data_IF_076528244272
#
_entry.id   IF_076528244272
#
_cell.length_a   1.000
_cell.length_b   1.000
_cell.length_c   1.000
_cell.angle_alpha   90.00
_cell.angle_beta   90.00
_cell.angle_gamma   90.00
#
_symmetry.space_group_name_H-M   'P 1'
#
loop_
_entity.id
_entity.type
_entity.pdbx_description
1 polymer ?
#
# COMPACT_ATOMS: atom_id res chain seq x y z
N UNK A 1 19.87 18.66 -2.40
CA UNK A 1 19.68 19.72 -2.43
C UNK A 1 18.28 19.84 -1.16
N UNK A 2 18.45 20.43 0.07
CA UNK A 2 17.51 20.22 0.70
C UNK A 2 16.89 21.80 0.29
N UNK A 3 14.85 20.91 -0.14
CA UNK A 3 14.03 22.02 -1.07
C UNK A 3 13.97 23.05 0.39
N UNK A 4 13.22 24.13 -0.18
CA UNK A 4 12.70 25.41 0.87
C UNK A 4 11.82 24.78 0.87
N UNK A 5 11.02 24.63 2.36
CA UNK A 5 9.78 24.67 2.57
C UNK A 5 9.00 25.48 2.45
N UNK A 6 9.45 27.01 2.76
CA UNK A 6 8.33 28.29 2.53
C UNK A 6 8.06 28.88 1.33
N UNK A 7 8.71 28.30 0.17
CA UNK A 7 8.49 28.44 -0.77
C UNK A 7 7.22 27.08 -1.36
N UNK A 8 6.44 26.02 -0.60
CA UNK A 8 5.76 25.28 -0.74
C UNK A 8 4.37 25.09 -0.21
N UNK A 9 3.66 26.62 -0.26
CA UNK A 9 2.57 26.84 0.46
C UNK A 9 1.55 25.93 0.68
N UNK A 10 1.42 24.99 -0.53
CA UNK A 10 -0.06 24.10 -0.38
C UNK A 10 0.68 23.38 0.49
N UNK A 11 2.01 22.76 1.55
CA UNK A 11 2.28 21.85 2.36
C UNK A 11 1.17 22.38 3.66
N UNK A 12 0.84 23.76 3.45
CA UNK A 12 -0.26 23.66 4.69
C UNK A 12 -1.59 23.02 4.92
N UNK A 13 -1.58 22.15 3.87
CA UNK A 13 -3.10 21.00 3.67
C UNK A 13 -2.32 19.46 3.42
N UNK A 14 -1.19 19.40 3.67
CA UNK A 14 -0.32 18.26 4.02
C UNK A 14 -0.35 17.99 5.60
N UNK A 15 -0.33 16.99 6.26
CA UNK A 15 -0.03 16.70 7.56
C UNK A 15 2.15 16.27 7.33
N UNK A 16 1.83 16.53 8.52
CA UNK A 16 3.37 17.14 9.52
C UNK A 16 4.27 15.60 9.00
N UNK A 17 3.89 14.89 9.38
CA UNK A 17 4.82 13.58 8.86
C UNK A 17 4.61 13.39 7.67
N UNK A 18 4.35 13.96 6.62
CA UNK A 18 4.30 13.55 5.22
C UNK A 18 5.20 14.91 4.83
N UNK A 19 5.24 15.82 5.09
CA UNK A 19 6.02 17.23 4.47
C UNK A 19 7.45 16.38 4.57
N UNK A 20 7.94 16.44 4.63
CA UNK A 20 9.54 16.19 4.61
C UNK A 20 9.95 14.66 5.29
N UNK A 21 11.06 14.43 4.37
CA UNK A 21 11.60 13.21 4.95
C UNK A 21 12.98 12.89 4.45
N UNK A 22 13.62 11.89 4.37
CA UNK A 22 14.87 11.20 3.42
C UNK A 22 16.33 12.06 4.20
N UNK A 23 16.15 12.49 5.91
CA UNK A 23 16.97 13.47 6.17
C UNK A 23 16.40 15.13 6.45
N UNK A 24 15.90 15.32 5.30
CA UNK A 24 15.30 16.41 4.72
C UNK A 24 15.27 16.55 3.94
N UNK A 25 16.31 16.25 3.01
CA UNK A 25 16.23 15.95 1.15
C UNK A 25 14.46 15.79 0.85
N UNK A 26 13.70 14.54 0.83
CA UNK A 26 12.43 14.68 0.48
C UNK A 26 11.62 15.80 0.42
N UNK A 27 10.57 15.66 -0.16
CA UNK A 27 9.18 16.54 0.47
C UNK A 27 8.19 15.28 -0.09
N UNK A 28 7.61 15.07 0.60
CA UNK A 28 6.23 13.80 0.91
C UNK A 28 5.27 14.47 -0.43
N UNK A 29 5.30 13.49 -1.45
CA UNK A 29 4.04 13.77 -2.47
C UNK A 29 2.95 12.52 -2.60
N UNK A 30 3.25 11.30 -1.96
CA UNK A 30 2.11 10.48 -2.37
C UNK A 30 2.32 9.46 -1.19
N UNK A 31 1.45 8.78 -1.20
CA UNK A 31 1.46 7.70 -0.34
C UNK A 31 1.19 6.47 -1.01
N UNK A 32 2.47 5.58 -1.26
CA UNK A 32 2.06 4.05 -1.81
C UNK A 32 1.26 3.13 -0.81
N UNK A 33 0.14 2.77 -1.26
CA UNK A 33 -1.25 2.20 -0.35
C UNK A 33 -1.55 1.01 -0.58
N UNK A 34 -1.16 -0.34 0.37
CA UNK A 34 -1.64 -1.40 0.01
C UNK A 34 -3.03 -1.44 0.57
N UNK A 35 -4.18 -2.41 -0.36
CA UNK A 35 -5.01 -2.46 -0.10
C UNK A 35 -5.37 -4.19 0.37
N UNK A 36 -6.71 -4.66 1.01
CA UNK A 36 -6.85 -5.91 0.52
C UNK A 36 -7.25 -6.28 -0.57
N UNK A 37 -7.26 -7.48 -1.68
CA UNK A 37 -7.71 -7.46 -2.59
C UNK A 37 -8.89 -8.31 -2.55
N UNK A 38 -9.94 -8.22 -3.30
CA UNK A 38 -11.15 -9.79 -3.35
C UNK A 38 -11.59 -8.99 -4.29
N UNK A 39 -12.60 -10.39 -4.63
CA UNK A 39 -13.16 -10.80 -5.76
C UNK A 39 -14.81 -10.38 -5.57
N UNK A 40 -14.96 -9.19 -6.31
CA UNK A 40 -16.01 -8.89 -6.08
C UNK A 40 -17.46 -9.88 -7.03
N UNK A 41 -17.07 -10.52 -7.25
CA UNK A 41 -18.39 -11.29 -7.75
C UNK A 41 -18.83 -12.58 -6.53
N UNK A 42 -17.79 -13.07 -5.72
CA UNK A 42 -18.14 -14.11 -4.59
C UNK A 42 -18.03 -13.05 -3.10
N UNK A 43 -17.66 -12.27 -3.14
CA UNK A 43 -17.17 -11.46 -2.18
C UNK A 43 -18.75 -10.01 -2.05
N UNK A 44 -19.11 -9.99 -1.37
CA UNK A 44 -20.11 -8.82 -2.09
C UNK A 44 -20.21 -8.06 -0.79
N UNK A 45 -19.73 -8.61 0.49
CA UNK A 45 -19.31 -7.42 1.84
C UNK A 45 -18.22 -6.75 1.41
N UNK A 46 -17.00 -5.92 0.92
CA UNK A 46 -15.45 -5.55 1.44
C UNK A 46 -14.89 -6.31 2.96
N UNK A 47 -14.24 -6.42 3.17
CA UNK A 47 -13.85 -7.05 4.10
C UNK A 47 -13.22 -5.55 5.15
N UNK A 48 -13.46 -5.82 6.70
CA UNK A 48 -13.39 -4.68 7.58
C UNK A 48 -11.94 -4.89 8.46
N UNK A 49 -11.47 -6.35 8.15
CA UNK A 49 -10.31 -6.89 8.81
C UNK A 49 -9.23 -7.80 8.19
N UNK A 50 -8.18 -7.83 8.24
CA UNK A 50 -7.01 -9.16 7.32
C UNK A 50 -7.71 -10.75 8.05
N UNK A 51 -8.16 -10.86 8.77
CA UNK A 51 -8.46 -11.74 9.50
C UNK A 51 -9.34 -12.76 8.22
N UNK A 52 -9.76 -12.01 7.26
CA UNK A 52 -10.49 -12.46 5.92
C UNK A 52 -9.77 -13.50 5.26
N UNK A 53 -7.95 -13.23 5.25
CA UNK A 53 -7.47 -14.21 4.69
C UNK A 53 -6.96 -15.42 5.53
N UNK A 54 -7.53 -15.27 6.84
CA UNK A 54 -8.08 -16.73 7.74
C UNK A 54 -9.08 -17.22 7.48
N UNK A 55 -10.15 -16.68 7.01
CA UNK A 55 -11.50 -18.10 6.73
C UNK A 55 -11.38 -19.00 5.89
N UNK A 56 -11.63 -20.26 6.82
CA UNK A 56 -12.21 -21.42 5.50
C UNK A 56 -12.49 -21.47 4.29
N UNK A 57 -13.11 -21.13 4.22
CA UNK A 57 -14.01 -20.82 2.87
C UNK A 57 -13.01 -20.17 1.70
N UNK A 58 -11.40 -19.29 1.96
CA UNK A 58 -11.05 -18.85 0.77
C UNK A 58 -9.83 -19.90 0.62
N UNK A 59 -9.25 -21.17 1.53
CA UNK A 59 -8.52 -22.05 1.53
C UNK A 59 -8.30 -22.54 -0.01
N UNK A 60 -7.19 -22.45 -0.62
CA UNK A 60 -7.20 -23.04 -1.93
C UNK A 60 -7.33 -21.75 -2.86
N UNK A 61 -7.67 -21.01 -2.35
CA UNK A 61 -8.76 -19.56 -3.39
C UNK A 61 -7.67 -18.16 -3.04
N UNK A 62 -6.81 -17.91 -2.06
CA UNK A 62 -6.41 -16.59 -1.91
C UNK A 62 -4.91 -16.70 -1.94
N UNK A 63 -4.21 -15.58 -2.45
CA UNK A 63 -3.17 -15.36 -3.12
C UNK A 63 -2.17 -14.55 -1.95
N UNK A 64 -1.14 -14.43 -1.37
CA UNK A 64 -0.63 -13.29 -0.78
C UNK A 64 0.87 -12.85 -1.40
N UNK A 65 1.15 -12.00 -0.98
CA UNK A 65 2.41 -10.94 -2.06
C UNK A 65 3.71 -11.98 -1.67
N UNK A 66 4.50 -11.74 -2.66
CA UNK A 66 5.90 -12.84 -2.41
C UNK A 66 6.90 -11.97 -1.62
N UNK A 67 7.80 -13.01 -1.02
CA UNK A 67 8.94 -12.90 -0.32
C UNK A 67 9.67 -11.50 0.13
N UNK A 68 10.06 -11.22 -1.44
CA UNK A 68 10.86 -10.34 -1.43
C UNK A 68 10.28 -8.66 -1.45
N UNK A 69 9.10 -8.78 -1.53
CA UNK A 69 8.47 -7.51 -1.68
C UNK A 69 8.14 -7.06 -0.26
N UNK A 70 7.41 -5.62 -0.27
CA UNK A 70 7.71 -4.83 0.80
C UNK A 70 5.95 -5.25 1.42
N UNK A 71 5.41 -5.29 0.56
CA UNK A 71 3.70 -5.76 1.31
C UNK A 71 3.49 -7.61 1.89
N UNK A 72 4.77 -8.42 1.62
CA UNK A 72 5.42 -9.39 2.65
C UNK A 72 5.43 -9.38 3.60
N UNK A 73 6.50 -7.80 4.04
CA UNK A 73 6.84 -7.21 5.28
C UNK A 73 5.84 -6.57 6.11
N UNK A 74 4.88 -5.76 5.53
CA UNK A 74 3.37 -5.46 6.11
C UNK A 74 2.37 -6.18 6.28
N UNK A 75 2.55 -7.24 5.25
CA UNK A 75 1.44 -8.87 6.22
C UNK A 75 1.78 -9.54 7.46
N UNK A 76 3.53 -9.46 7.34
CA UNK A 76 4.03 -9.99 8.45
C UNK A 76 3.46 -9.41 9.79
N UNK A 77 3.83 -7.72 9.90
CA UNK A 77 3.27 -6.44 10.81
C UNK A 77 2.08 -6.60 11.05
N UNK A 78 1.17 -6.95 10.25
CA UNK A 78 -0.66 -6.79 10.98
C UNK A 78 -0.55 -8.21 11.08
N UNK A 79 -0.05 -9.33 10.36
CA UNK A 79 -0.71 -10.38 11.07
C UNK A 79 -0.08 -10.56 12.85
N UNK A 80 0.90 -9.86 12.87
CA UNK A 80 1.44 -9.89 14.68
C UNK A 80 1.07 -8.84 15.32
N UNK A 81 -0.03 -7.85 14.59
CA UNK A 81 -0.82 -6.92 15.22
C UNK A 81 -1.84 -7.44 15.88
N UNK A 82 -2.61 -8.32 14.65
CA UNK A 82 -3.33 -9.03 15.05
C UNK A 82 -3.50 -10.12 16.27
N UNK A 83 -2.25 -10.55 16.67
CA UNK A 83 -1.77 -11.34 17.47
C UNK A 83 -1.15 -10.78 18.80
N UNK A 84 -1.16 -9.27 18.92
CA UNK A 84 -0.81 -8.62 20.13
C UNK A 84 0.61 -8.94 20.04
N UNK A 85 1.16 -8.92 18.47
CA UNK A 85 2.61 -8.25 18.46
C UNK A 85 2.97 -7.27 18.07
N UNK A 86 3.68 -6.57 17.20
CA UNK A 86 4.59 -5.55 16.60
C UNK A 86 5.56 -6.02 15.12
N UNK A 87 6.15 -4.77 14.97
CA UNK A 87 6.67 -4.64 14.16
C UNK A 87 8.63 -5.21 15.02
N UNK A 88 7.99 -4.62 16.35
CA UNK A 88 9.35 -4.76 17.55
C UNK A 88 8.91 -6.38 17.53
N UNK A 89 7.92 -7.19 17.68
CA UNK A 89 7.79 -8.12 18.33
C UNK A 89 7.00 -8.94 17.17
N UNK A 90 7.73 -9.21 16.29
CA UNK A 90 7.15 -10.27 15.42
C UNK A 90 6.64 -11.72 14.97
N UNK A 91 7.13 -12.37 16.25
CA UNK A 91 6.93 -13.45 16.43
C UNK A 91 5.40 -14.17 16.40
N UNK A 92 4.35 -13.42 17.01
CA UNK A 92 2.94 -13.65 16.89
C UNK A 92 2.38 -13.68 15.81
N UNK A 93 3.37 -12.60 14.33
CA UNK A 93 2.85 -12.51 12.85
C UNK A 93 3.04 -13.71 12.71
N UNK A 94 5.00 -14.39 12.40
CA UNK A 94 4.98 -15.53 11.76
C UNK A 94 4.11 -16.52 12.36
N UNK A 95 3.88 -16.84 13.55
CA UNK A 95 3.07 -17.82 13.65
C UNK A 95 1.79 -17.84 13.63
N UNK A 96 0.77 -16.62 13.23
CA UNK A 96 0.13 -16.60 12.43
C UNK A 96 -0.21 -16.85 10.73
N UNK A 97 1.11 -16.80 10.21
CA UNK A 97 0.95 -16.66 8.89
C UNK A 97 1.48 -18.05 8.17
N UNK A 98 2.41 -18.96 9.72
CA UNK A 98 2.25 -20.43 9.17
C UNK A 98 0.82 -21.41 9.35
N UNK A 99 -0.79 -20.56 9.99
CA UNK A 99 -1.39 -21.35 9.29
C UNK A 99 -2.13 -21.06 8.14
N UNK A 100 -1.16 -20.35 7.19
CA UNK A 100 -1.97 -20.06 5.79
C UNK A 100 -0.71 -21.24 4.43
N UNK A 101 0.05 -22.06 5.61
CA UNK A 101 0.83 -22.48 4.34
C UNK A 101 0.36 -23.82 3.35
N UNK A 102 -0.52 -24.61 3.54
CA UNK A 102 -1.02 -25.47 2.50
C UNK A 102 -2.75 -24.49 2.33
N UNK A 103 -2.72 -23.29 2.65
CA UNK A 103 -4.19 -22.66 2.02
C UNK A 103 -3.83 -21.42 0.47
N UNK A 104 -2.67 -21.16 0.93
CA UNK A 104 -2.47 -20.52 -0.36
C UNK A 104 -2.45 -20.56 -1.68
N UNK A 105 -2.67 -20.73 -2.63
CA UNK A 105 -2.90 -20.67 -4.26
C UNK A 105 -1.90 -20.18 -4.72
N UNK A 106 -0.96 -19.63 -4.67
CA UNK A 106 0.37 -18.60 -5.31
C UNK A 106 0.43 -17.61 -4.65
N UNK A 107 1.94 -17.19 -4.76
CA UNK A 107 2.83 -16.10 -4.46
C UNK A 107 2.67 -15.14 -5.57
N UNK A 108 1.76 -13.74 -5.28
CA UNK A 108 1.56 -13.08 -6.19
C UNK A 108 2.40 -12.23 -7.48
N UNK A 109 3.87 -12.97 -7.51
CA UNK A 109 4.54 -12.51 -7.97
C UNK A 109 4.67 -11.98 -9.60
N UNK A 110 3.27 -12.05 -10.44
CA UNK A 110 3.07 -11.66 -11.98
C UNK A 110 1.78 -11.21 -11.63
N UNK A 111 1.53 -9.69 -11.43
CA UNK A 111 0.47 -9.08 -11.53
C UNK A 111 -0.79 -9.42 -12.72
N UNK A 112 -0.04 -10.12 -13.99
CA UNK A 112 -1.20 -10.05 -14.83
C UNK A 112 -1.24 -11.52 -14.35
N UNK A 113 -0.91 -12.64 -14.05
CA UNK A 113 -1.28 -13.53 -13.56
C UNK A 113 -2.50 -13.50 -12.51
N UNK A 114 -1.94 -12.90 -11.28
CA UNK A 114 -2.82 -12.68 -10.37
C UNK A 114 -4.41 -11.93 -10.87
N UNK A 115 -4.38 -11.17 -11.88
CA UNK A 115 -5.44 -10.56 -12.33
C UNK A 115 -6.45 -11.62 -13.10
N UNK A 116 -5.61 -12.47 -13.70
CA UNK A 116 -6.37 -13.80 -14.85
C UNK A 116 -7.25 -14.87 -13.94
N UNK A 117 -6.23 -15.07 -12.55
CA UNK A 117 -6.89 -16.03 -11.54
C UNK A 117 -8.11 -14.92 -10.94
N UNK A 118 -8.27 -13.92 -10.28
CA UNK A 118 -9.31 -12.79 -10.32
C UNK A 118 -10.25 -13.40 -11.75
N UNK A 119 -10.34 -12.83 -12.52
CA UNK A 119 -11.13 -12.76 -13.72
C UNK A 119 -11.65 -14.19 -14.46
N UNK A 120 -11.01 -15.48 -14.01
CA UNK A 120 -11.62 -16.98 -14.10
C UNK A 120 -12.23 -17.18 -12.74
N UNK A 121 -11.76 -16.19 -11.69
CA UNK A 121 -12.62 -16.80 -10.10
C UNK A 121 -12.11 -17.74 -9.54
N UNK A 122 -10.76 -17.85 -9.67
CA UNK A 122 -9.55 -18.83 -9.13
C UNK A 122 -9.42 -18.21 -7.71
N UNK A 123 -9.22 -17.11 -7.59
CA UNK A 123 -8.78 -16.51 -6.27
C UNK A 123 -9.99 -15.40 -6.21
N UNK A 124 -10.41 -15.71 -4.86
CA UNK A 124 -11.53 -14.75 -4.17
C UNK A 124 -10.98 -14.05 -3.46
N UNK A 125 -9.70 -13.80 -2.93
CA UNK A 125 -9.27 -12.78 -1.81
C UNK A 125 -7.61 -13.02 -1.52
N UNK A 126 -7.17 -11.36 -1.57
CA UNK A 126 -5.58 -11.50 -1.38
C UNK A 126 -5.36 -10.55 -1.09
N UNK A 127 -3.64 -10.75 -0.63
CA UNK A 127 -2.83 -9.28 -0.45
C UNK A 127 -2.39 -9.63 0.91
N UNK A 128 -1.94 -8.57 1.58
CA UNK A 128 -2.00 -6.81 1.27
C UNK A 128 -1.15 -7.05 -0.41
N UNK A 129 -1.74 -5.71 -1.48
CA UNK A 129 -0.76 -5.61 -2.28
C UNK A 129 -1.71 -4.17 -3.05
N UNK A 130 -1.11 -3.09 -3.65
CA UNK A 130 -1.11 -2.12 -4.27
C UNK A 130 -1.74 -2.23 -5.55
N UNK A 131 -3.26 -1.67 -5.30
CA UNK A 131 -3.93 -1.82 -6.88
C UNK A 131 -3.27 -0.88 -7.65
N UNK A 132 -1.88 -0.41 -7.83
CA UNK A 132 -1.24 -0.41 -8.82
C UNK A 132 -0.63 -0.72 -9.55
N UNK A 133 -0.27 -2.04 -9.32
CA UNK A 133 -0.28 -3.40 -10.09
C UNK A 133 -0.86 -3.63 -10.89
N UNK A 134 -1.87 -3.19 -10.66
CA UNK A 134 -3.30 -3.68 -11.79
C UNK A 134 -3.85 -2.52 -11.86
N UNK A 135 -3.28 -1.60 -13.08
CA UNK A 135 -3.84 -0.55 -13.18
C UNK A 135 -5.29 -0.56 -14.06
N UNK A 136 -4.76 -1.50 -15.05
CA UNK A 136 -6.58 -1.78 -16.09
C UNK A 136 -7.38 -2.83 -16.00
N UNK A 137 -6.86 -3.76 -15.49
CA UNK A 137 -7.61 -5.19 -14.69
C UNK A 137 -8.31 -4.51 -13.19
N UNK A 138 -8.18 -3.72 -12.68
CA UNK A 138 -8.72 -3.40 -11.52
C UNK A 138 -10.36 -2.59 -11.70
N UNK A 139 -9.91 -1.36 -13.17
CA UNK A 139 -10.80 -0.90 -13.52
C UNK A 139 -11.98 -0.90 -14.44
N UNK A 140 -11.91 -2.77 -14.50
CA UNK A 140 -12.60 -3.70 -15.99
C UNK A 140 -13.22 -4.51 -14.79
N UNK A 141 -14.65 -4.37 -14.91
CA UNK A 141 -15.56 -5.57 -14.45
C UNK A 141 -15.30 -6.86 -14.45
N UNK A 142 -14.90 -7.28 -15.77
CA UNK A 142 -14.65 -8.32 -16.18
C UNK A 142 -13.48 -9.30 -15.47
N UNK A 143 -12.58 -8.53 -14.68
CA UNK A 143 -11.46 -9.27 -14.03
C UNK A 143 -12.17 -9.40 -12.42
N UNK A 144 -13.30 -8.69 -12.36
CA UNK A 144 -13.87 -8.74 -10.97
C UNK A 144 -13.08 -8.23 -9.35
N UNK A 145 -12.26 -7.35 -9.67
CA UNK A 145 -11.58 -6.92 -8.78
C UNK A 145 -11.97 -5.90 -7.90
N UNK A 146 -11.78 -5.98 -6.20
CA UNK A 146 -11.95 -4.78 -5.75
C UNK A 146 -11.04 -4.63 -4.63
N UNK A 147 -10.67 -3.50 -4.00
CA UNK A 147 -9.64 -2.90 -3.00
C UNK A 147 -10.16 -2.47 -1.98
N UNK A 148 -9.80 -3.25 -0.67
CA UNK A 148 -10.45 -2.08 0.88
C UNK A 148 -9.30 -1.54 1.62
N UNK A 149 -9.57 -0.82 2.19
CA UNK A 149 -8.54 0.28 2.83
C UNK A 149 -9.72 0.34 4.32
N UNK A 150 -10.62 -0.45 4.08
CA UNK A 150 -11.56 0.07 5.45
C UNK A 150 -11.22 -1.07 6.90
N UNK A 151 -9.46 -1.44 6.88
CA UNK A 151 -9.21 -2.43 7.82
C UNK A 151 -9.17 -1.93 8.70
N UNK A 152 -9.90 -2.70 9.97
CA UNK A 152 -9.83 -2.34 11.76
C UNK A 152 -8.06 -1.90 11.99
N UNK A 153 -7.55 -2.47 11.29
CA UNK A 153 -6.20 -2.96 12.02
C UNK A 153 -5.02 -1.37 10.85
N UNK A 154 -5.73 -0.74 10.03
CA UNK A 154 -5.15 0.10 9.55
C UNK A 154 -4.42 -0.32 7.98
N UNK A 155 -4.24 0.08 7.31
CA UNK A 155 -3.73 -0.50 6.10
C UNK A 155 -2.48 0.25 5.70
N UNK A 156 -1.48 -0.60 5.03
CA UNK A 156 0.21 0.00 5.34
C UNK A 156 0.12 0.92 4.07
N UNK A 157 1.06 2.10 4.30
CA UNK A 157 1.35 2.84 3.17
C UNK A 157 2.91 3.71 3.70
N UNK A 158 3.39 3.87 2.58
CA UNK A 158 4.62 4.18 2.19
C UNK A 158 4.83 5.74 1.47
N UNK A 159 5.60 6.46 2.32
CA UNK A 159 5.71 7.83 2.41
C UNK A 159 6.91 7.90 0.87
N UNK A 160 6.18 8.27 -0.71
CA UNK A 160 7.49 8.63 -1.35
C UNK A 160 7.43 9.92 -1.74
N UNK A 161 9.02 10.19 -2.13
CA UNK A 161 9.36 11.44 -2.12
C UNK A 161 9.53 11.97 -3.07
N UNK A 162 9.53 13.20 -3.59
CA UNK A 162 10.31 14.01 -4.83
C UNK A 162 11.10 14.48 -4.31
N UNK A 163 12.73 14.59 -4.80
CA UNK A 163 14.08 14.83 -4.10
C UNK A 163 14.68 15.70 -4.86
N UNK A 164 15.46 17.33 -5.06
CA UNK A 164 16.32 17.92 -5.53
C UNK A 164 17.76 17.05 -6.05
N UNK A 165 18.09 16.25 -7.04
CA UNK A 165 19.59 15.43 -7.13
C UNK A 165 20.74 16.76 -6.07
N UNK A 166 21.19 16.25 -6.32
CA UNK A 166 23.07 16.63 -5.69
C UNK A 166 23.39 17.78 -6.55
N UNK A 167 23.49 17.14 -7.90
CA UNK A 167 23.77 18.14 -8.94
C UNK A 167 23.01 19.89 -9.24
N UNK A 168 22.03 19.42 -8.50
CA UNK A 168 21.01 20.54 -8.52
C UNK A 168 20.56 21.22 -10.40
N UNK A 169 20.41 20.62 -11.32
CA UNK A 169 20.03 20.25 -12.84
C UNK A 169 19.02 21.86 -12.77
N UNK A 170 19.08 22.82 -13.08
CA UNK A 170 17.88 23.60 -13.01
C UNK A 170 17.45 24.96 -12.02
N UNK A 171 16.33 26.25 -12.27
CA UNK A 171 16.43 26.88 -11.87
C UNK A 171 15.45 26.54 -10.30
N UNK A 172 16.20 27.73 -9.66
CA UNK A 172 15.44 26.98 -8.20
C UNK A 172 14.06 26.83 -7.93
N UNK A 173 13.63 28.39 -8.12
CA UNK A 173 11.98 28.98 -8.36
C UNK A 173 11.11 28.24 -9.20
N UNK A 174 11.79 27.34 -10.28
CA UNK A 174 10.79 26.85 -11.44
C UNK A 174 10.80 24.90 -10.28
N UNK A 175 12.20 25.02 -9.66
CA UNK A 175 12.06 23.63 -9.14
C UNK A 175 11.11 23.23 -7.74
N UNK A 176 10.90 24.48 -7.10
CA UNK A 176 10.01 24.82 -5.81
C UNK A 176 8.44 24.92 -6.53
N UNK A 177 8.50 25.55 -7.37
CA UNK A 177 7.00 25.80 -8.04
C UNK A 177 6.35 24.48 -8.45
N UNK A 178 6.99 23.60 -9.06
CA UNK A 178 6.78 22.21 -9.53
C UNK A 178 6.56 21.20 -8.34
N UNK A 179 7.49 21.31 -7.42
CA UNK A 179 6.96 20.25 -5.80
C UNK A 179 5.62 20.83 -5.72
N UNK A 180 5.62 22.59 -5.52
CA UNK A 180 4.75 23.34 -4.85
C UNK A 180 3.43 22.53 -5.64
N UNK A 181 3.21 22.71 -6.38
CA UNK A 181 2.41 22.61 -7.95
C UNK A 181 1.62 20.91 -7.41
N UNK A 182 2.64 20.01 -7.31
CA UNK A 182 2.67 18.53 -7.35
C UNK A 182 1.74 18.37 -6.15
N UNK A 183 1.52 19.47 -4.91
CA UNK A 183 0.98 19.32 -3.92
C UNK A 183 -0.20 20.07 -4.24
N UNK A 184 -1.12 20.45 -4.61
CA UNK A 184 -2.15 20.89 -4.77
C UNK A 184 -3.34 20.36 -4.99
N UNK A 185 -4.13 20.41 -4.47
CA UNK A 185 -5.58 19.20 -4.25
C UNK A 185 -6.28 18.69 -5.53
N UNK A 186 -6.42 19.48 -6.52
CA UNK A 186 -6.79 18.84 -7.97
C UNK A 186 -5.86 18.41 -8.51
N UNK A 187 -4.55 18.57 -8.39
CA UNK A 187 -3.14 18.10 -8.49
C UNK A 187 -3.02 16.39 -7.79
N UNK A 188 -2.73 16.31 -6.66
CA UNK A 188 -2.99 15.27 -5.70
C UNK A 188 -4.51 14.65 -5.87
N UNK A 189 -5.56 14.56 -6.47
CA UNK A 189 -6.62 14.13 -6.44
C UNK A 189 -6.50 13.07 -8.03
N UNK A 190 -5.85 13.89 -9.15
CA UNK A 190 -5.84 13.15 -10.03
C UNK A 190 -4.65 12.39 -10.35
N UNK A 191 -3.48 12.70 -9.67
CA UNK A 191 -2.26 11.73 -9.75
C UNK A 191 -2.73 10.44 -8.72
N UNK A 192 -3.71 10.66 -7.40
CA UNK A 192 -3.95 9.52 -6.68
C UNK A 192 -5.46 8.74 -7.97
N UNK A 193 -5.85 9.36 -8.94
CA UNK A 193 -6.48 8.41 -9.57
C UNK A 193 -6.02 7.73 -10.59
N UNK A 194 -4.54 8.55 -11.03
CA UNK A 194 -3.88 7.83 -12.64
C UNK A 194 -3.11 6.66 -12.39
N UNK A 195 -2.33 6.77 -10.78
CA UNK A 195 -1.87 5.96 -10.21
C UNK A 195 -1.84 5.08 -9.08
N UNK A 196 -3.25 5.20 -8.90
CA UNK A 196 -4.10 4.26 -7.56
C UNK A 196 -3.13 4.93 -6.51
N UNK A 197 -2.67 5.39 -6.02
CA UNK A 197 -2.62 5.48 -4.52
C UNK A 197 -2.47 6.64 -3.98
N UNK A 198 -2.49 6.65 -2.68
CA UNK A 198 -3.42 7.75 -1.66
C UNK A 198 -2.63 9.01 -1.82
N UNK A 199 -3.45 9.79 -2.11
CA UNK A 199 -2.55 11.69 -1.60
C UNK A 199 -2.39 12.00 -0.35
N UNK A 200 -1.09 12.84 -0.16
CA UNK A 200 -0.69 13.56 1.00
C UNK A 200 -1.42 14.63 1.47
N UNK A 201 -2.62 15.44 0.53
CA UNK A 201 -2.72 16.54 0.49
C UNK A 201 -4.50 16.17 1.09
N UNK A 202 -4.52 16.37 2.54
CA UNK A 202 -5.98 16.36 3.20
C UNK A 202 -7.39 16.75 2.30
N UNK A 203 -7.30 17.74 1.36
CA UNK A 203 -7.98 18.16 0.74
C UNK A 203 -8.08 17.55 -0.70
N UNK A 204 -7.26 16.64 -1.17
CA UNK A 204 -7.34 16.08 -2.49
C UNK A 204 -8.67 15.47 -3.42
N UNK A 205 -8.95 16.12 -4.26
CA UNK A 205 -10.34 16.25 -4.95
C UNK A 205 -10.53 14.47 -5.63
N UNK A 206 -10.80 13.22 -5.29
CA UNK A 206 -10.28 11.87 -5.80
C UNK A 206 -11.72 12.03 -6.55
N UNK A 207 -11.54 12.11 -8.06
CA UNK A 207 -12.53 11.56 -8.91
C UNK A 207 -13.27 10.54 -9.00
N UNK A 208 -14.58 10.59 -9.08
CA UNK A 208 -16.01 9.76 -9.04
C UNK A 208 -15.41 8.30 -9.29
N UNK A 209 -14.59 7.82 -10.35
CA UNK A 209 -14.72 6.82 -10.80
C UNK A 209 -13.36 5.92 -10.59
N UNK A 210 -12.97 6.87 -9.63
CA UNK A 210 -11.18 5.91 -8.68
C UNK A 210 -12.10 6.05 -7.35
N UNK A 211 -12.54 6.50 -6.54
CA UNK A 211 -12.89 6.49 -5.49
C UNK A 211 -13.40 5.32 -4.90
N UNK A 212 -13.61 3.75 -5.43
CA UNK A 212 -13.50 2.75 -4.85
C UNK A 212 -12.00 2.18 -4.75
N UNK A 213 -11.00 2.47 -5.61
CA UNK A 213 -9.45 1.98 -5.96
C UNK A 213 -8.69 2.56 -5.06
N UNK A 214 -9.02 4.01 -4.60
CA UNK A 214 -7.80 4.79 -3.88
C UNK A 214 -8.51 5.32 -2.99
N UNK A 215 -7.53 5.27 -1.58
CA UNK A 215 -7.73 5.45 -0.28
C UNK A 215 -7.97 7.25 -0.37
N UNK A 216 -9.28 7.39 0.16
CA UNK A 216 -10.04 8.63 1.03
C UNK A 216 -8.57 9.85 1.34
N UNK A 217 -8.55 10.87 1.65
CA UNK A 217 -7.76 11.78 2.52
C UNK A 217 -8.61 11.20 3.83
N UNK A 218 -9.41 10.85 4.19
CA UNK A 218 -10.23 10.92 5.67
C UNK A 218 -9.45 9.10 6.51
N UNK A 219 -9.73 8.25 5.21
CA UNK A 219 -8.79 6.95 5.31
C UNK A 219 -7.70 7.03 5.66
N UNK A 220 -6.55 7.64 4.94
CA UNK A 220 -5.57 7.93 5.25
C UNK A 220 -5.26 8.49 6.88
N UNK A 221 -6.08 9.56 6.86
CA UNK A 221 -6.05 9.96 8.61
C UNK A 221 -6.06 9.30 9.48
N UNK A 222 -7.53 8.29 9.10
CA UNK A 222 -7.53 7.69 10.29
C UNK A 222 -7.19 6.25 10.46
N UNK A 223 -6.45 5.42 9.21
CA UNK A 223 -6.00 4.18 8.93
C UNK A 223 -4.78 4.05 8.46
N UNK A 224 -4.07 4.89 8.00
CA UNK A 224 -2.66 4.26 7.12
C UNK A 224 -1.89 4.76 7.63
N UNK A 225 -1.20 3.17 7.99
CA UNK A 225 -0.22 2.71 9.17
C UNK A 225 1.27 3.21 8.17
N UNK A 226 2.38 3.60 9.00
CA UNK A 226 3.79 3.86 7.82
C UNK A 226 4.28 3.28 9.22
N UNK A 227 5.59 1.77 8.66
CA UNK A 227 6.36 1.32 9.24
C UNK A 227 7.87 2.13 9.56
N UNK A 228 8.91 1.65 10.44
CA UNK A 228 9.70 2.14 10.36
C UNK A 228 11.36 1.32 10.11
N UNK A 229 11.38 1.90 8.60
CA UNK A 229 11.92 1.17 7.43
C UNK A 229 13.31 1.43 7.79
N UNK A 230 14.06 2.14 8.83
CA UNK A 230 15.67 1.91 9.41
C UNK A 230 15.41 0.68 10.00
N UNK A 231 14.48 0.58 11.28
CA UNK A 231 14.50 -1.05 12.07
C UNK A 231 14.28 -1.90 10.85
N UNK A 232 13.52 -1.97 9.77
CA UNK A 232 12.96 -3.08 8.69
C UNK A 232 14.04 -3.24 8.14
N UNK A 233 14.72 -2.11 7.94
CA UNK A 233 16.07 -2.40 6.63
C UNK A 233 17.56 -3.25 7.53
N UNK A 234 17.30 -3.55 8.65
CA UNK A 234 17.77 -4.52 10.03
C UNK A 234 17.69 -5.91 9.76
N UNK A 235 16.32 -5.93 9.65
CA UNK A 235 15.62 -7.68 9.52
C UNK A 235 15.00 -8.29 8.79
N UNK A 236 14.64 -7.40 7.60
CA UNK A 236 14.02 -7.51 6.81
C UNK A 236 14.73 -8.91 6.09
N UNK A 237 16.23 -9.02 5.55
CA UNK A 237 16.49 -10.32 5.47
C UNK A 237 16.33 -11.79 5.81
N UNK A 238 16.25 -11.77 7.34
CA UNK A 238 16.00 -12.74 8.25
C UNK A 238 14.27 -12.65 7.80
N UNK A 239 13.16 -11.79 7.70
CA UNK A 239 11.99 -12.22 7.61
C UNK A 239 12.01 -12.60 6.08
N UNK A 240 12.24 -12.14 4.92
CA UNK A 240 12.31 -12.74 3.67
C UNK A 240 12.31 -14.30 3.73
N UNK A 241 13.55 -14.75 4.52
CA UNK A 241 14.06 -16.24 5.25
C UNK A 241 12.94 -17.03 5.39
N UNK A 242 12.52 -16.21 6.67
CA UNK A 242 11.70 -17.28 7.14
C UNK A 242 9.99 -17.19 6.38
N UNK A 243 9.48 -16.07 5.64
CA UNK A 243 8.58 -16.19 5.36
C UNK A 243 8.57 -17.29 3.83
N UNK A 244 9.73 -17.30 3.00
CA UNK A 244 10.42 -18.32 2.21
C UNK A 244 10.05 -19.64 2.46
N UNK A 245 10.42 -19.92 3.81
CA UNK A 245 10.22 -21.10 4.80
C UNK A 245 9.08 -21.51 4.81
N UNK A 246 7.80 -21.24 5.34
CA UNK A 246 6.74 -21.13 5.64
C UNK A 246 6.00 -21.44 3.81
N UNK A 247 6.34 -21.01 3.12
CA UNK A 247 5.61 -21.03 1.75
C UNK A 247 6.34 -21.61 0.78
N UNK A 248 7.46 -22.80 0.92
CA UNK A 248 8.29 -23.35 0.01
C UNK A 248 7.38 -24.77 -0.04
N UNK A 249 7.06 -24.91 -1.54
CA UNK A 249 6.83 -26.30 -1.61
C UNK A 249 7.22 -27.26 -0.68
#
# INVERSE_FOLDING_TARGET
>A
MKPDLDKLPNLKDVAPQYRTGANGFGVGYLLWSDGLIYNTSTVKTAPASYEALWDPKYAGRLFLPPPEWAEAVDLAIIAAKMNGGSQQNIEPGFKKLMQLKDRVMTLGENPNQVADLFRTGSLDIGGIYSPAFFPDQIRKPEYKMGVTYGMKEGFATQLMFTVIPKSHPGDSDLIHAFINHSLDAGVQGRMAADVLNGPVNSKAVIPAESRAFVPSPQQIAEKAVLHDDKALAVVQPAWIKRYTEIFAA
#
